data_IF_582290546531
#
_entry.id   IF_582290546531
#
_cell.length_a   1.000
_cell.length_b   1.000
_cell.length_c   1.000
_cell.angle_alpha   90.00
_cell.angle_beta   90.00
_cell.angle_gamma   90.00
#
_symmetry.space_group_name_H-M   'P 1'
#
loop_
_entity.id
_entity.type
_entity.pdbx_description
1 polymer ?
#
# COMPACT_ATOMS: atom_id res chain seq x y z
N UNK A 1 3.06 20.50 -19.53
CA UNK A 1 2.89 19.83 -17.93
C UNK A 1 3.61 19.79 -16.95
N UNK A 2 4.39 20.88 -16.18
CA UNK A 2 5.39 20.36 -15.08
C UNK A 2 4.59 19.21 -14.36
N UNK A 3 5.36 18.58 -14.26
CA UNK A 3 5.53 16.85 -13.68
C UNK A 3 5.35 17.13 -12.33
N UNK A 4 4.11 17.13 -11.34
CA UNK A 4 3.77 17.15 -10.00
C UNK A 4 5.56 15.85 -9.09
N UNK A 5 6.17 16.72 -8.35
CA UNK A 5 6.63 15.71 -7.52
C UNK A 5 5.97 14.18 -7.23
N UNK A 6 6.89 13.42 -7.33
CA UNK A 6 6.20 12.04 -7.25
C UNK A 6 5.79 11.84 -5.47
N UNK A 7 4.39 11.69 -5.45
CA UNK A 7 4.45 11.32 -3.82
C UNK A 7 4.57 10.08 -3.37
N UNK A 8 5.79 10.22 -2.50
CA UNK A 8 6.29 9.41 -2.16
C UNK A 8 6.97 9.20 -0.45
N UNK A 9 6.42 7.93 -0.28
CA UNK A 9 7.09 7.37 1.62
C UNK A 9 7.62 6.44 1.78
N UNK A 10 8.69 6.51 1.72
CA UNK A 10 9.60 5.66 2.73
C UNK A 10 8.84 4.96 3.84
N UNK A 11 8.73 3.93 4.35
CA UNK A 11 8.42 2.79 5.07
C UNK A 11 9.44 1.83 5.51
N UNK A 12 10.06 2.25 6.99
CA UNK A 12 10.82 1.57 7.25
C UNK A 12 12.18 1.85 6.74
N UNK A 13 13.43 1.64 6.41
CA UNK A 13 14.58 1.13 5.75
C UNK A 13 14.49 1.50 4.02
N UNK A 14 13.41 0.27 3.52
CA UNK A 14 13.84 0.03 2.64
C UNK A 14 12.32 -0.12 1.30
N UNK A 15 11.03 0.42 2.66
CA UNK A 15 9.96 -0.07 1.87
C UNK A 15 9.69 1.17 1.18
N UNK A 16 8.38 1.18 0.06
CA UNK A 16 8.12 2.16 -0.36
C UNK A 16 6.48 2.08 -0.51
N UNK A 17 5.95 3.08 -0.85
CA UNK A 17 4.47 3.98 -1.06
C UNK A 17 4.95 4.79 -2.35
N UNK A 18 4.86 4.93 -3.51
CA UNK A 18 4.75 5.82 -4.13
C UNK A 18 3.03 5.81 -4.93
N UNK A 19 2.45 6.90 -4.83
CA UNK A 19 1.50 7.58 -5.76
C UNK A 19 2.09 7.64 -7.62
N UNK A 20 1.62 6.79 -8.30
CA UNK A 20 1.65 6.89 -9.61
C UNK A 20 0.94 7.95 -10.46
N UNK A 21 -1.04 7.56 -10.00
CA UNK A 21 -1.65 8.09 -10.94
C UNK A 21 -2.78 8.12 -9.82
N UNK A 22 -3.63 8.86 -9.90
CA UNK A 22 -5.07 9.19 -9.62
C UNK A 22 -6.03 9.16 -10.50
N UNK A 23 -7.31 8.52 -11.01
CA UNK A 23 -8.18 9.04 -11.50
C UNK A 23 -9.58 9.47 -11.12
N UNK A 24 -10.17 10.33 -11.41
CA UNK A 24 -10.00 11.14 -12.68
C UNK A 24 -8.66 12.02 -12.22
N UNK A 25 -7.54 11.91 -13.74
CA UNK A 25 -6.70 13.15 -13.81
C UNK A 25 -7.08 14.54 -13.81
N UNK A 26 -8.22 14.79 -14.92
CA UNK A 26 -9.05 15.79 -15.24
C UNK A 26 -9.76 16.41 -14.27
N UNK A 27 -9.21 17.18 -13.99
CA UNK A 27 -9.87 17.84 -13.13
C UNK A 27 -9.96 19.59 -13.05
N UNK A 28 -11.31 19.99 -12.66
CA UNK A 28 -11.27 21.74 -12.96
C UNK A 28 -10.15 22.34 -12.03
N UNK A 29 -9.69 23.39 -12.24
CA UNK A 29 -9.00 24.28 -11.61
C UNK A 29 -9.53 24.04 -9.85
N UNK A 30 -8.63 24.41 -8.79
CA UNK A 30 -8.77 24.06 -7.90
C UNK A 30 -9.65 23.62 -7.16
N UNK A 31 -10.13 21.71 -8.12
CA UNK A 31 -10.86 20.59 -7.27
C UNK A 31 -9.85 19.34 -6.88
N UNK A 32 -10.36 18.36 -6.33
CA UNK A 32 -10.33 17.35 -6.14
C UNK A 32 -10.71 16.07 -6.97
N UNK A 33 -9.72 14.92 -6.61
CA UNK A 33 -10.93 13.52 -7.25
C UNK A 33 -12.04 13.44 -6.77
N UNK A 34 -12.25 13.74 -5.37
CA UNK A 34 -13.22 14.13 -4.66
C UNK A 34 -14.82 14.62 -5.83
N UNK A 35 -14.65 15.24 -6.42
CA UNK A 35 -15.99 16.07 -7.75
C UNK A 35 -16.51 14.69 -8.59
N UNK A 36 -14.94 13.65 -8.76
CA UNK A 36 -15.98 12.71 -9.31
C UNK A 36 -17.00 12.01 -8.94
N UNK A 37 -16.76 11.94 -7.15
CA UNK A 37 -17.86 11.04 -6.39
C UNK A 37 -18.99 11.92 -6.31
N UNK A 38 -19.06 13.12 -6.13
CA UNK A 38 -19.97 14.33 -6.43
C UNK A 38 -20.95 13.91 -7.83
N UNK A 39 -20.24 14.09 -8.39
CA UNK A 39 -20.77 14.18 -9.73
C UNK A 39 -21.10 12.46 -10.36
N UNK A 40 -20.54 11.74 -10.15
CA UNK A 40 -21.51 9.97 -10.09
C UNK A 40 -22.52 10.12 -8.99
N UNK A 41 -22.64 10.15 -7.80
CA UNK A 41 -24.11 10.60 -6.91
C UNK A 41 -24.76 11.34 -7.71
N UNK A 42 -24.55 12.82 -8.40
CA UNK A 42 -25.67 13.60 -8.66
C UNK A 42 -26.21 13.28 -10.27
N UNK A 43 -25.73 12.27 -10.64
CA UNK A 43 -26.28 11.57 -12.39
C UNK A 43 -27.24 10.39 -11.93
N UNK A 44 -27.24 9.95 -10.53
CA UNK A 44 -27.87 9.14 -10.01
C UNK A 44 -29.33 10.20 -10.01
N UNK A 45 -29.10 11.00 -9.58
CA UNK A 45 -30.20 11.95 -8.93
C UNK A 45 -30.80 12.86 -9.88
N UNK A 46 -30.51 12.82 -11.30
CA UNK A 46 -31.22 13.63 -12.43
C UNK A 46 -30.63 15.47 -11.90
N UNK A 47 -30.88 15.94 -13.42
CA UNK A 47 -30.05 17.05 -13.66
C UNK A 47 -30.67 18.23 -12.52
N UNK A 48 -30.16 18.73 -11.26
CA UNK A 48 -30.16 19.57 -10.64
C UNK A 48 -28.81 20.25 -10.20
N UNK A 49 -29.33 21.68 -10.39
CA UNK A 49 -28.06 22.55 -10.19
C UNK A 49 -27.90 22.99 -8.41
N UNK A 50 -27.00 22.44 -7.97
CA UNK A 50 -26.54 23.09 -6.95
C UNK A 50 -24.88 22.77 -6.59
N UNK A 51 -24.75 24.05 -5.63
CA UNK A 51 -23.33 24.90 -5.60
C UNK A 51 -21.97 23.84 -4.75
N UNK A 52 -20.63 24.25 -4.91
CA UNK A 52 -19.91 23.75 -3.86
C UNK A 52 -19.82 23.36 -2.76
N UNK A 53 -20.50 24.27 -1.87
CA UNK A 53 -20.31 24.24 -0.66
C UNK A 53 -21.45 23.12 0.14
N UNK A 54 -21.65 22.29 -0.92
CA UNK A 54 -22.87 21.15 -0.35
C UNK A 54 -21.49 19.84 -0.54
N UNK A 55 -20.73 20.00 -1.34
CA UNK A 55 -19.97 18.71 -1.92
C UNK A 55 -19.41 17.83 -0.69
N UNK A 56 -18.50 18.24 0.15
CA UNK A 56 -18.34 17.85 1.26
C UNK A 56 -19.51 17.22 2.13
N UNK A 57 -20.29 17.73 2.24
CA UNK A 57 -21.53 17.22 3.12
C UNK A 57 -22.62 16.34 2.43
N UNK A 58 -22.45 16.00 1.04
CA UNK A 58 -22.87 14.92 0.41
C UNK A 58 -21.85 14.33 0.15
N UNK A 59 -20.91 14.02 0.13
CA UNK A 59 -19.62 12.85 0.42
C UNK A 59 -20.05 11.89 1.77
N UNK A 60 -20.34 13.07 2.59
CA UNK A 60 -20.51 12.75 4.30
C UNK A 60 -21.38 12.34 4.36
N UNK A 61 -22.83 12.63 4.00
CA UNK A 61 -23.65 11.94 3.66
C UNK A 61 -24.02 10.24 2.88
N UNK A 62 -23.36 10.10 1.53
CA UNK A 62 -22.68 8.82 0.84
C UNK A 62 -22.15 7.86 2.10
N UNK A 63 -21.12 8.26 2.66
CA UNK A 63 -20.31 7.17 3.85
C UNK A 63 -20.85 6.95 4.69
N UNK A 64 -21.98 8.13 5.23
CA UNK A 64 -22.72 7.77 6.44
C UNK A 64 -23.19 6.44 5.98
N UNK A 65 -24.72 6.72 4.79
CA UNK A 65 -25.43 5.59 4.41
C UNK A 65 -24.80 4.32 3.59
N UNK A 66 -23.29 4.17 3.43
CA UNK A 66 -23.13 3.21 2.74
C UNK A 66 -23.29 2.96 1.30
N UNK A 67 -23.68 4.05 0.63
CA UNK A 67 -23.93 4.46 -0.19
C UNK A 67 -22.05 4.43 -1.22
N UNK A 68 -21.86 3.43 -1.38
CA UNK A 68 -20.64 3.19 -2.22
C UNK A 68 -20.12 3.22 -3.79
N UNK A 69 -20.90 3.00 -4.43
CA UNK A 69 -20.87 3.37 -5.72
C UNK A 69 -19.87 4.99 -6.10
N UNK A 70 -20.53 5.76 -5.67
CA UNK A 70 -20.34 6.97 -6.16
C UNK A 70 -18.75 6.57 -5.66
N UNK A 71 -18.07 6.12 -4.78
CA UNK A 71 -16.53 5.99 -4.62
C UNK A 71 -16.12 5.18 -5.46
N UNK A 72 -16.62 4.45 -5.85
CA UNK A 72 -15.75 3.48 -7.03
C UNK A 72 -15.62 4.48 -8.18
N UNK A 73 -15.84 5.42 -8.72
CA UNK A 73 -15.37 6.70 -9.63
C UNK A 73 -14.04 7.18 -9.27
N UNK A 74 -13.52 6.63 -8.38
CA UNK A 74 -11.87 7.17 -7.93
C UNK A 74 -11.57 6.03 -7.89
N UNK A 75 -10.01 6.09 -8.83
CA UNK A 75 -9.09 5.10 -8.66
C UNK A 75 -7.69 5.70 -8.16
N UNK A 76 -6.75 4.68 -7.37
CA UNK A 76 -5.45 5.11 -7.14
C UNK A 76 -4.35 3.75 -7.38
N UNK A 77 -3.40 4.16 -8.39
CA UNK A 77 -2.63 4.04 -8.61
C UNK A 77 -1.25 3.39 -8.03
N UNK A 78 -0.49 2.46 -7.54
CA UNK A 78 0.52 3.01 -6.31
C UNK A 78 2.10 2.03 -7.16
N UNK A 79 2.70 2.41 -6.31
CA UNK A 79 4.10 1.42 -6.53
C UNK A 79 4.61 1.23 -5.27
N UNK A 80 4.81 0.04 -5.08
CA UNK A 80 4.77 -0.89 -3.52
C UNK A 80 6.41 -1.19 -3.78
N UNK A 81 7.12 -1.29 -2.31
CA UNK A 81 7.71 -1.79 -2.53
C UNK A 81 8.07 -2.78 -0.71
N UNK A 82 7.40 -3.83 -0.78
CA UNK A 82 7.31 -4.40 0.25
C UNK A 82 8.23 -6.02 0.85
N UNK A 83 8.08 -6.71 1.84
CA UNK A 83 8.86 -7.58 1.74
C UNK A 83 7.51 -9.21 2.15
N UNK A 84 8.00 -10.05 1.00
CA UNK A 84 7.02 -11.42 0.54
C UNK A 84 5.97 -11.58 1.57
N UNK A 85 6.16 -11.37 2.52
CA UNK A 85 5.33 -12.04 3.38
C UNK A 85 4.08 -10.51 3.94
N UNK A 86 4.17 -9.74 4.16
CA UNK A 86 3.63 -8.34 3.72
C UNK A 86 2.78 -8.65 2.59
N UNK A 87 2.91 -9.39 1.39
CA UNK A 87 2.79 -8.92 -0.04
C UNK A 87 1.54 -10.39 -0.26
N UNK A 88 2.18 -11.21 0.33
CA UNK A 88 0.48 -12.16 0.53
C UNK A 88 -0.38 -11.90 1.56
N UNK A 89 -0.29 -11.09 2.56
CA UNK A 89 -1.25 -10.50 3.26
C UNK A 89 -2.06 -9.69 2.22
N UNK A 90 -1.37 -8.38 1.79
CA UNK A 90 -1.81 -7.41 0.76
C UNK A 90 -2.31 -8.43 -0.46
N UNK A 91 -2.45 -9.01 -1.19
CA UNK A 91 -2.72 -9.18 -2.22
C UNK A 91 -4.22 -10.46 -1.96
N UNK A 92 -4.61 -10.60 -0.87
CA UNK A 92 -5.84 -10.96 -0.13
C UNK A 92 -7.35 -10.13 -0.46
N UNK A 93 -6.83 -8.67 -0.56
CA UNK A 93 -7.53 -7.65 -1.62
C UNK A 93 -8.00 -7.66 -2.58
N UNK A 94 -8.83 -8.49 -2.72
CA UNK A 94 -9.40 -9.37 -4.29
C UNK A 94 -10.36 -8.64 -5.34
N UNK A 95 -10.23 -7.10 -4.79
CA UNK A 95 -10.97 -5.89 -5.23
C UNK A 95 -10.11 -4.79 -5.46
N UNK A 96 -8.41 -4.90 -5.59
CA UNK A 96 -7.70 -4.44 -6.17
C UNK A 96 -6.81 -5.34 -7.59
N UNK A 97 -6.68 -4.49 -8.24
CA UNK A 97 -5.49 -5.16 -9.99
C UNK A 97 -4.20 -5.15 -9.53
N UNK A 98 -3.75 -5.90 -8.86
CA UNK A 98 -1.69 -6.10 -8.27
C UNK A 98 -0.99 -6.75 -10.00
N UNK A 99 -0.32 -6.06 -10.11
CA UNK A 99 1.08 -6.76 -10.58
C UNK A 99 2.24 -7.11 -9.88
N UNK A 100 3.33 -8.07 -9.79
CA UNK A 100 4.29 -8.44 -9.21
C UNK A 100 5.15 -8.02 -9.80
N UNK A 101 6.71 -7.74 -9.55
CA UNK A 101 8.30 -8.50 -10.01
C UNK A 101 8.23 -9.96 -9.89
N UNK A 102 8.46 -10.66 -11.17
CA UNK A 102 8.75 -12.16 -10.89
C UNK A 102 9.95 -12.09 -11.06
N UNK A 103 9.94 -12.95 -9.88
CA UNK A 103 11.46 -13.95 -9.88
C UNK A 103 12.02 -14.82 -10.96
N UNK A 104 10.68 -15.28 -11.66
CA UNK A 104 10.92 -16.39 -12.41
C UNK A 104 11.59 -15.88 -13.91
N UNK A 105 11.45 -14.74 -13.87
CA UNK A 105 12.16 -13.91 -15.18
C UNK A 105 12.98 -12.85 -15.10
N UNK A 106 13.21 -12.74 -13.95
CA UNK A 106 14.39 -11.63 -13.35
C UNK A 106 15.19 -11.36 -12.26
N UNK A 107 15.63 -11.76 -11.72
CA UNK A 107 16.77 -11.68 -10.46
C UNK A 107 16.54 -10.91 -9.63
N UNK A 108 16.10 -11.31 -8.60
CA UNK A 108 15.44 -10.63 -7.49
C UNK A 108 16.60 -9.93 -6.91
N UNK A 109 16.06 -8.57 -6.55
CA UNK A 109 16.87 -7.37 -5.51
C UNK A 109 17.52 -7.96 -4.58
N UNK A 110 19.01 -7.71 -4.15
CA UNK A 110 19.24 -7.90 -2.64
C UNK A 110 18.46 -6.61 -1.97
N UNK A 111 17.21 -7.15 -1.36
CA UNK A 111 16.70 -6.08 -0.44
C UNK A 111 16.10 -6.99 0.55
N UNK A 112 16.53 -7.34 1.88
CA UNK A 112 15.70 -7.84 2.92
C UNK A 112 15.39 -7.30 3.78
N UNK A 113 14.29 -7.25 4.30
CA UNK A 113 13.27 -6.48 5.54
C UNK A 113 14.16 -7.12 7.14
N UNK A 114 14.60 -6.15 7.65
CA UNK A 114 15.01 -6.58 9.03
C UNK A 114 14.45 -5.58 10.11
N UNK A 115 13.78 -6.19 11.43
CA UNK A 115 13.45 -5.12 12.20
C UNK A 115 14.36 -5.35 13.00
N UNK A 116 13.91 -3.49 13.72
CA UNK A 116 15.07 -3.38 15.17
C UNK A 116 14.65 -4.94 15.83
N UNK A 117 15.73 -4.60 16.66
CA UNK A 117 15.33 -5.18 18.12
C UNK A 117 14.30 -5.44 18.90
N UNK A 118 13.95 -4.34 19.29
CA UNK A 118 12.67 -4.06 19.77
C UNK A 118 11.14 -3.99 18.80
N UNK A 119 11.64 -4.04 17.74
CA UNK A 119 10.54 -4.95 16.77
C UNK A 119 10.46 -6.38 16.83
N UNK A 120 11.13 -6.89 17.17
CA UNK A 120 11.03 -8.90 17.19
C UNK A 120 9.63 -8.57 18.61
N UNK A 121 9.11 -9.19 18.48
CA UNK A 121 7.77 -9.16 18.99
C UNK A 121 7.02 -10.74 19.51
N UNK A 122 7.07 -11.17 20.76
CA UNK A 122 6.18 -12.01 20.93
C UNK A 122 4.44 -12.47 20.29
N UNK A 123 4.55 -13.44 19.52
CA UNK A 123 2.94 -13.49 19.24
C UNK A 123 1.80 -13.20 19.95
N UNK A 124 1.01 -12.72 19.50
CA UNK A 124 -0.19 -12.53 20.72
C UNK A 124 -0.86 -13.52 20.75
N UNK A 125 -1.67 -13.71 22.10
CA UNK A 125 -2.38 -14.81 22.25
C UNK A 125 -3.60 -15.09 21.60
N UNK A 126 -3.76 -13.73 21.30
CA UNK A 126 -5.31 -13.64 20.92
C UNK A 126 -5.93 -12.79 19.28
N UNK A 127 -4.44 -11.97 18.68
CA UNK A 127 -4.65 -12.32 17.23
C UNK A 127 -3.46 -12.69 16.76
N UNK A 128 -3.55 -13.51 16.06
CA UNK A 128 -2.76 -14.80 15.21
C UNK A 128 -1.65 -13.83 14.44
N UNK A 129 -2.41 -12.75 13.95
CA UNK A 129 -1.60 -11.97 12.70
C UNK A 129 -0.81 -10.50 13.47
N UNK A 130 -0.61 -10.57 15.08
CA UNK A 130 -0.65 -9.66 15.58
C UNK A 130 0.57 -10.12 16.73
N UNK A 131 1.67 -8.95 16.84
CA UNK A 131 2.44 -9.25 18.12
C UNK A 131 2.06 -8.10 19.13
N UNK A 132 2.29 -8.62 20.57
CA UNK A 132 2.14 -8.58 21.91
C UNK A 132 3.47 -7.34 22.39
N UNK A 133 4.06 -8.02 23.89
CA UNK A 133 5.25 -7.43 24.31
C UNK A 133 6.19 -7.66 22.98
N UNK A 134 7.46 -6.53 22.89
CA UNK A 134 9.30 -7.20 22.94
C UNK A 134 9.46 -8.44 23.20
N UNK A 135 10.73 -9.45 22.73
CA UNK A 135 10.24 -11.05 22.95
C UNK A 135 11.87 -9.84 23.70
N UNK A 136 11.85 -11.10 24.58
CA UNK A 136 13.41 -10.78 25.66
C UNK A 136 14.85 -10.49 24.31
N UNK A 137 15.80 -9.57 24.65
CA UNK A 137 16.73 -9.12 23.70
C UNK A 137 17.31 -10.50 23.22
N UNK A 138 17.56 -11.36 23.81
CA UNK A 138 18.52 -12.38 23.83
C UNK A 138 18.09 -13.40 22.29
N UNK A 139 16.96 -13.76 22.34
CA UNK A 139 15.81 -14.39 21.17
C UNK A 139 15.87 -13.44 20.38
N UNK A 140 15.71 -11.83 20.49
CA UNK A 140 15.35 -11.41 19.90
C UNK A 140 16.84 -11.22 18.92
N UNK A 141 17.84 -11.10 19.59
CA UNK A 141 19.37 -10.94 19.04
C UNK A 141 19.50 -12.40 17.85
N UNK A 142 19.06 -13.80 18.91
CA UNK A 142 19.12 -15.07 17.94
C UNK A 142 18.03 -14.89 16.72
N UNK A 143 17.41 -14.19 16.78
CA UNK A 143 16.07 -14.05 15.20
C UNK A 143 17.43 -13.15 14.46
N UNK A 144 17.80 -11.71 14.89
CA UNK A 144 18.41 -11.15 14.09
C UNK A 144 19.58 -11.98 13.13
N UNK A 145 20.24 -12.44 13.82
CA UNK A 145 21.18 -13.22 13.79
C UNK A 145 20.97 -14.55 12.82
N UNK A 146 20.08 -15.22 12.61
CA UNK A 146 19.28 -15.92 11.57
C UNK A 146 19.05 -15.41 10.35
N UNK A 147 18.14 -14.31 10.61
CA UNK A 147 18.16 -13.29 9.49
C UNK A 147 19.31 -13.03 8.76
N UNK A 148 20.32 -12.46 9.39
CA UNK A 148 21.98 -12.08 8.93
C UNK A 148 22.25 -13.18 7.99
N UNK A 149 22.27 -14.79 8.48
CA UNK A 149 22.43 -15.62 7.85
C UNK A 149 21.84 -15.77 6.73
N UNK A 150 20.57 -15.70 7.01
CA UNK A 150 19.60 -15.69 5.46
C UNK A 150 19.74 -15.44 4.48
N UNK A 151 19.85 -13.77 4.74
CA UNK A 151 20.55 -12.84 3.94
C UNK A 151 21.65 -12.55 3.12
N UNK A 152 23.23 -13.29 3.45
CA UNK A 152 24.25 -13.81 3.43
C UNK A 152 24.18 -14.98 2.05
N UNK A 153 22.62 -15.94 2.20
CA UNK A 153 22.62 -16.83 0.90
C UNK A 153 22.38 -16.22 -0.32
N UNK A 154 22.10 -15.02 -0.26
CA UNK A 154 21.58 -13.75 -1.46
C UNK A 154 23.11 -14.11 -2.38
N UNK A 155 24.85 -14.36 -2.01
CA UNK A 155 25.35 -14.31 -2.33
C UNK A 155 25.51 -15.76 -3.44
N UNK A 156 24.91 -16.97 -2.97
CA UNK A 156 24.96 -18.27 -3.10
C UNK A 156 23.80 -18.21 -4.42
N UNK A 157 22.59 -18.12 -4.44
CA UNK A 157 21.51 -17.29 -5.09
C UNK A 157 22.19 -16.89 -6.28
N UNK A 158 23.38 -15.63 -6.56
CA UNK A 158 23.37 -15.14 -7.26
C UNK A 158 24.60 -16.00 -7.74
N UNK A 159 25.59 -16.46 -6.99
CA UNK A 159 26.38 -17.37 -8.15
C UNK A 159 25.94 -18.62 -8.68
N UNK A 160 24.72 -18.95 -8.25
CA UNK A 160 24.12 -20.31 -9.03
C UNK A 160 23.43 -20.06 -10.63
N UNK A 161 23.20 -18.40 -10.44
CA UNK A 161 22.37 -17.70 -11.75
C UNK A 161 23.15 -17.95 -13.19
N UNK A 162 25.15 -17.62 -12.41
CA UNK A 162 25.69 -17.23 -13.47
C UNK A 162 26.05 -18.65 -13.82
N UNK A 163 26.01 -19.96 -13.65
CA UNK A 163 26.39 -21.60 -13.73
C UNK A 163 25.70 -21.74 -14.99
#
# INVERSE_FOLDING_TARGET
>A
MGGRTRLERTIHEQGLVALLDVMPRLVPEGQTADMAIVQAARVSYGAGTKQVSEDRGLIRYLLRHRHTTPFEMVEFKFHCAMPIFVARQWIRHRTANVNEYSGRYSVMPDRFYKPTLEAVRKQSRTNKQGGEEPIDPVTAQEFLDYLDRSEALYEEYSGLIEK
#
